data_IF_384231558643
#
_entry.id   IF_384231558643
#
_cell.length_a   1.000
_cell.length_b   1.000
_cell.length_c   1.000
_cell.angle_alpha   90.00
_cell.angle_beta   90.00
_cell.angle_gamma   90.00
#
_symmetry.space_group_name_H-M   'P 1'
#
loop_
_entity.id
_entity.type
_entity.pdbx_description
1 polymer ?
#
# COMPACT_ATOMS: atom_id res chain seq x y z
N UNK A 1 23.24 -5.42 24.32
CA UNK A 1 22.46 -5.88 23.82
C UNK A 1 23.15 -7.29 22.91
N UNK A 2 23.47 -8.05 23.81
CA UNK A 2 23.80 -9.57 23.40
C UNK A 2 22.97 -10.62 22.86
N UNK A 3 22.35 -10.77 22.05
CA UNK A 3 20.87 -11.32 21.81
C UNK A 3 20.38 -10.87 20.50
N UNK A 4 19.88 -11.67 19.48
CA UNK A 4 19.41 -11.43 18.57
C UNK A 4 17.78 -11.07 18.34
N UNK A 5 17.28 -10.13 18.18
CA UNK A 5 15.83 -9.11 18.57
C UNK A 5 15.10 -10.00 17.06
N UNK A 6 13.71 -10.27 18.10
CA UNK A 6 12.34 -10.72 17.06
C UNK A 6 11.68 -9.41 16.53
N UNK A 7 11.40 -9.39 15.51
CA UNK A 7 10.32 -8.08 15.03
C UNK A 7 8.83 -8.53 14.45
N UNK A 8 8.30 -8.48 15.46
CA UNK A 8 6.93 -9.09 14.97
C UNK A 8 5.81 -8.18 14.21
N UNK A 9 6.55 -7.18 13.79
CA UNK A 9 5.18 -6.25 12.46
C UNK A 9 6.68 -6.14 11.00
N UNK A 10 6.70 -7.19 10.46
CA UNK A 10 7.33 -6.41 9.07
C UNK A 10 6.00 -6.74 8.09
N UNK A 11 6.40 -6.14 7.20
CA UNK A 11 5.62 -5.85 6.02
C UNK A 11 6.45 -6.33 4.51
N UNK A 12 5.59 -6.61 3.52
CA UNK A 12 5.81 -6.66 2.04
C UNK A 12 5.50 -6.08 1.47
N UNK A 13 5.50 -5.48 0.35
CA UNK A 13 4.81 -4.51 -1.08
C UNK A 13 4.14 -5.65 -2.03
N UNK A 14 2.73 -5.97 -1.67
CA UNK A 14 2.41 -6.75 -3.18
C UNK A 14 2.40 -7.09 -4.19
N UNK A 15 2.70 -7.94 -4.89
CA UNK A 15 2.67 -7.52 -6.78
C UNK A 15 1.16 -8.15 -6.61
N UNK A 16 0.66 -7.50 -8.06
CA UNK A 16 -0.01 -7.37 -8.81
C UNK A 16 -1.11 -8.68 -8.31
N UNK A 17 -0.01 -9.69 -8.97
CA UNK A 17 -0.60 -11.19 -8.80
C UNK A 17 -1.19 -11.69 -7.34
N UNK A 18 -0.96 -11.34 -6.18
CA UNK A 18 -0.78 -11.57 -4.92
C UNK A 18 -2.49 -12.01 -4.42
N UNK A 19 -3.32 -10.66 -5.38
CA UNK A 19 -4.61 -11.31 -5.11
C UNK A 19 -5.29 -11.85 -6.33
N UNK A 20 -4.72 -11.93 -7.52
CA UNK A 20 -5.42 -12.95 -8.85
C UNK A 20 -5.07 -13.59 -9.27
N UNK A 21 -3.77 -14.42 -9.24
CA UNK A 21 -3.29 -15.41 -9.62
C UNK A 21 -4.24 -16.55 -9.29
N UNK A 22 -4.26 -17.39 -8.18
CA UNK A 22 -4.91 -18.55 -7.40
C UNK A 22 -6.27 -18.45 -7.45
N UNK A 23 -7.07 -17.65 -7.79
CA UNK A 23 -8.00 -17.40 -7.58
C UNK A 23 -9.36 -18.47 -8.56
N UNK A 24 -10.47 -19.27 -7.63
CA UNK A 24 -11.16 -19.89 -8.64
C UNK A 24 -12.12 -18.89 -9.33
N UNK A 25 -12.41 -19.61 -10.24
CA UNK A 25 -13.22 -18.77 -11.75
C UNK A 25 -14.06 -18.05 -10.95
N UNK A 26 -14.80 -18.55 -10.18
CA UNK A 26 -16.25 -17.62 -9.61
C UNK A 26 -15.55 -16.31 -8.62
N UNK A 27 -14.52 -16.14 -8.55
CA UNK A 27 -14.47 -15.11 -7.83
C UNK A 27 -13.36 -14.21 -8.47
N UNK A 28 -12.36 -14.85 -9.69
CA UNK A 28 -12.12 -13.86 -10.81
C UNK A 28 -13.08 -12.17 -10.82
N UNK A 29 -12.48 -10.98 -10.63
CA UNK A 29 -12.91 -10.20 -10.59
C UNK A 29 -13.22 -8.78 -9.39
N UNK A 30 -12.82 -9.98 -8.58
CA UNK A 30 -13.34 -9.30 -7.19
C UNK A 30 -12.21 -8.43 -6.89
N UNK A 31 -11.04 -8.58 -7.61
CA UNK A 31 -9.40 -7.46 -7.15
C UNK A 31 -9.42 -7.90 -8.55
N UNK A 32 -9.18 -6.32 -9.19
CA UNK A 32 -8.67 -5.63 -10.14
C UNK A 32 -7.48 -4.86 -10.28
N UNK A 33 -7.04 -4.71 -11.09
CA UNK A 33 -6.31 -3.27 -11.32
C UNK A 33 -6.15 -2.85 -12.25
N UNK A 34 -6.92 -1.89 -12.34
CA UNK A 34 -7.05 -0.99 -13.54
C UNK A 34 -6.50 0.37 -13.81
N UNK A 35 -6.44 1.18 -14.46
CA UNK A 35 -6.02 2.27 -14.87
C UNK A 35 -6.99 3.19 -15.37
N UNK A 36 -6.56 4.21 -13.87
CA UNK A 36 -7.68 5.70 -14.36
C UNK A 36 -6.90 6.83 -14.18
N UNK A 37 -6.92 7.58 -15.42
CA UNK A 37 -6.38 8.85 -16.07
C UNK A 37 -5.13 8.57 -15.65
N UNK A 38 -4.19 8.07 -16.22
CA UNK A 38 -2.59 7.37 -15.87
C UNK A 38 -2.08 7.20 -14.67
N UNK A 39 -3.34 6.67 -13.82
CA UNK A 39 -2.66 5.87 -12.66
C UNK A 39 -3.43 3.98 -12.24
N UNK A 40 -2.46 3.54 -11.87
CA UNK A 40 -3.16 1.70 -11.56
C UNK A 40 -3.83 2.29 -10.49
N UNK A 41 -4.97 1.58 -10.23
CA UNK A 41 -5.81 1.62 -9.19
C UNK A 41 -6.34 0.33 -8.31
N UNK A 42 -6.22 -0.04 -7.86
CA UNK A 42 -7.06 -1.37 -7.70
C UNK A 42 -8.69 -1.05 -7.11
N UNK A 43 -9.41 -1.91 -7.78
CA UNK A 43 -10.55 -2.27 -7.94
C UNK A 43 -11.01 -3.29 -6.96
N UNK A 44 -12.31 -2.81 -5.98
CA UNK A 44 -12.76 -4.18 -5.41
C UNK A 44 -14.06 -4.10 -5.47
N UNK A 45 -14.61 -5.32 -5.77
CA UNK A 45 -15.91 -5.73 -6.48
C UNK A 45 -16.47 -4.69 -7.26
N UNK A 46 -16.30 -4.23 -8.32
CA UNK A 46 -16.21 -3.27 -9.06
C UNK A 46 -16.23 -1.89 -8.96
N UNK A 47 -15.90 -1.35 -7.28
CA UNK A 47 -15.69 -0.15 -7.05
C UNK A 47 -14.32 0.21 -6.70
N UNK A 48 -13.77 1.59 -7.33
CA UNK A 48 -12.49 1.87 -7.48
C UNK A 48 -12.34 2.31 -5.91
N UNK A 49 -11.12 1.89 -5.20
CA UNK A 49 -10.12 1.78 -3.98
C UNK A 49 -9.22 2.92 -4.37
N UNK A 50 -9.12 3.99 -3.05
CA UNK A 50 -8.52 4.53 -2.96
C UNK A 50 -7.57 4.30 -1.16
N UNK A 51 -7.63 3.25 -1.10
CA UNK A 51 -6.93 2.62 -0.34
C UNK A 51 -5.35 3.30 -0.38
N UNK A 52 -4.96 2.23 -1.27
CA UNK A 52 -3.65 2.52 -1.46
C UNK A 52 -3.55 3.20 -2.50
N UNK A 53 -2.91 4.41 -2.87
CA UNK A 53 -2.51 5.47 -3.76
C UNK A 53 -1.59 4.91 -4.66
N UNK A 54 -0.86 4.51 -4.78
CA UNK A 54 -0.02 3.93 -5.80
C UNK A 54 0.03 2.28 -5.94
N UNK A 55 -1.12 1.20 -5.85
CA UNK A 55 -1.08 0.11 -5.85
C UNK A 55 0.19 -0.82 -6.27
N UNK A 56 1.53 -0.33 -7.13
CA UNK A 56 2.30 -1.13 -7.99
C UNK A 56 3.30 -0.93 -7.17
N UNK A 57 3.51 -0.02 -5.97
CA UNK A 57 4.80 0.13 -5.02
C UNK A 57 5.71 0.44 -5.89
N UNK A 58 5.90 0.43 -7.50
CA UNK A 58 7.12 1.02 -8.16
C UNK A 58 8.09 2.10 -7.32
N UNK A 59 7.17 3.09 -7.10
CA UNK A 59 8.14 3.96 -5.61
C UNK A 59 7.40 4.11 -4.56
N UNK A 60 8.05 4.45 -3.51
CA UNK A 60 7.95 3.93 -2.10
C UNK A 60 8.42 4.82 -0.97
N UNK A 61 7.60 4.91 0.31
CA UNK A 61 7.95 6.17 1.32
C UNK A 61 9.86 5.05 1.49
N UNK A 62 10.55 6.46 2.61
CA UNK A 62 11.69 5.28 2.91
C UNK A 62 11.21 4.89 4.07
N UNK A 63 11.72 3.90 4.89
CA UNK A 63 11.29 3.83 5.97
C UNK A 63 11.53 5.02 7.46
N UNK A 64 10.65 5.31 8.43
CA UNK A 64 10.54 5.91 8.93
C UNK A 64 10.16 7.54 8.28
N UNK A 65 9.70 7.31 7.08
CA UNK A 65 9.47 9.10 6.44
C UNK A 65 7.73 9.85 7.37
N UNK A 66 7.63 8.98 7.83
CA UNK A 66 6.66 9.75 9.25
C UNK A 66 6.95 9.67 10.52
N UNK A 67 8.49 9.74 10.67
CA UNK A 67 9.14 9.67 12.40
C UNK A 67 8.52 11.38 12.96
N UNK A 68 8.85 11.95 11.70
CA UNK A 68 8.19 13.61 12.55
C UNK A 68 7.13 13.70 13.07
N UNK A 69 5.92 12.99 11.91
CA UNK A 69 4.84 13.52 12.26
C UNK A 69 4.28 12.90 13.28
N UNK A 70 4.57 11.63 13.45
CA UNK A 70 4.19 10.74 14.79
C UNK A 70 4.90 11.35 15.63
N UNK A 71 5.86 12.13 15.86
CA UNK A 71 6.33 12.96 17.26
C UNK A 71 6.33 14.06 17.44
N UNK A 72 5.84 14.49 16.40
CA UNK A 72 5.45 15.95 16.37
C UNK A 72 3.76 16.77 16.29
N UNK A 73 3.04 15.54 15.44
CA UNK A 73 1.66 15.93 14.44
C UNK A 73 2.34 16.29 13.06
N UNK A 74 0.74 16.81 12.46
CA UNK A 74 1.40 17.57 10.97
C UNK A 74 2.31 18.50 11.07
N UNK A 75 1.89 19.58 12.00
CA UNK A 75 2.34 20.85 11.70
C UNK A 75 1.38 21.76 10.93
N UNK A 76 0.43 21.43 10.51
CA UNK A 76 -0.68 21.89 9.50
C UNK A 76 -0.14 21.40 7.93
N UNK A 77 0.23 20.81 7.60
CA UNK A 77 1.22 20.31 6.41
C UNK A 77 -0.11 18.80 6.06
N UNK A 78 -0.54 18.53 4.93
CA UNK A 78 -1.11 17.55 4.47
C UNK A 78 -0.72 16.79 4.62
N UNK A 79 -1.58 15.38 4.40
CA UNK A 79 -0.69 13.67 4.44
C UNK A 79 0.31 13.59 3.12
N UNK A 80 0.00 14.19 1.91
CA UNK A 80 1.08 14.49 0.99
C UNK A 80 2.27 14.86 1.19
N UNK A 81 2.87 16.12 2.26
CA UNK A 81 3.44 16.91 2.86
C UNK A 81 4.64 16.22 3.60
N UNK A 82 3.27 15.20 4.63
CA UNK A 82 4.05 14.31 5.26
C UNK A 82 4.78 12.77 4.72
N UNK A 83 4.32 12.26 3.58
CA UNK A 83 4.80 11.23 2.89
C UNK A 83 5.89 11.52 1.51
#
# INVERSE_FOLDING_TARGET
>A
MDFPVFDGDNHFYEPKEALTQFLPEHRKGVIDYIEVRGRTKIMVRNQVSDYIPNPTFEVVARPGAQEDYFRHGSGGKSAREVM
#
